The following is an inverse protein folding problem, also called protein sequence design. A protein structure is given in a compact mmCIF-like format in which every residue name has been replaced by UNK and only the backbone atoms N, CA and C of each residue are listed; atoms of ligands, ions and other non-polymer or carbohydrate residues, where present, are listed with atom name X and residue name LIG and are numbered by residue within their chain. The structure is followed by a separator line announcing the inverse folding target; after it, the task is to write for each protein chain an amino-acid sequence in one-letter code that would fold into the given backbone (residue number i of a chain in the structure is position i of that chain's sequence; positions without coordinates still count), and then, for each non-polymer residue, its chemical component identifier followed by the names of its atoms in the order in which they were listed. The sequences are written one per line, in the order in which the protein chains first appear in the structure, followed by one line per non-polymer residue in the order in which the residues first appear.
data_IF_115257888303
#
_entry.id   IF_115257888303
#
_cell.length_a   1.000
_cell.length_b   1.000
_cell.length_c   1.000
_cell.angle_alpha   90.00
_cell.angle_beta   90.00
_cell.angle_gamma   90.00
#
_symmetry.space_group_name_H-M   'P 1'
#
loop_
_entity.id
_entity.type
_entity.pdbx_description
1 polymer ?
#
# COMPACT_ATOMS: atom_id res chain seq x y z
N UNK A 1 59.02 41.64 31.02
CA UNK A 1 57.71 42.11 30.17
C UNK A 1 56.69 41.41 30.57
N UNK A 2 56.13 40.60 31.15
CA UNK A 2 55.22 39.34 30.76
C UNK A 2 53.59 39.97 30.59
N UNK A 3 53.02 39.49 29.55
CA UNK A 3 52.00 39.50 29.23
C UNK A 3 50.85 38.53 29.90
N UNK A 4 49.82 38.85 30.84
CA UNK A 4 49.07 38.30 31.30
C UNK A 4 47.88 37.82 30.92
N UNK A 5 47.58 36.53 30.12
CA UNK A 5 46.52 36.26 29.16
C UNK A 5 45.27 35.78 29.92
N UNK A 6 44.66 37.56 30.71
CA UNK A 6 43.18 37.00 31.21
C UNK A 6 42.08 35.79 29.96
N UNK A 7 42.50 34.63 30.59
CA UNK A 7 40.98 33.86 29.95
C UNK A 7 39.72 34.22 30.35
N UNK A 8 39.36 34.95 29.32
CA UNK A 8 37.82 35.12 29.14
C UNK A 8 37.11 33.75 29.45
N UNK A 9 36.19 33.25 30.89
CA UNK A 9 35.36 32.78 31.04
C UNK A 9 34.47 32.91 30.22
N UNK A 10 34.11 32.23 29.56
CA UNK A 10 32.76 32.45 29.00
C UNK A 10 31.50 31.18 29.71
N UNK A 11 30.79 31.83 30.45
CA UNK A 11 29.78 31.08 31.37
C UNK A 11 28.89 31.00 30.41
N UNK A 12 28.61 30.02 29.68
CA UNK A 12 27.63 29.27 29.09
C UNK A 12 26.69 29.50 29.91
N UNK A 13 25.66 30.42 29.60
CA UNK A 13 24.60 30.44 30.28
C UNK A 13 23.18 29.59 28.92
N UNK A 14 23.48 28.60 29.92
CA UNK A 14 22.06 27.85 29.01
C UNK A 14 20.66 28.12 29.33
N UNK A 15 19.86 29.03 28.34
CA UNK A 15 19.35 29.48 28.23
C UNK A 15 17.78 28.41 28.25
N UNK A 16 17.17 28.57 29.49
CA UNK A 16 15.84 27.41 29.76
C UNK A 16 15.47 26.82 28.41
N UNK A 17 14.43 27.42 27.39
CA UNK A 17 14.48 27.04 26.32
C UNK A 17 15.04 25.89 25.76
N UNK A 18 16.19 25.93 25.90
CA UNK A 18 17.38 24.89 25.05
C UNK A 18 16.51 23.52 25.71
N UNK A 19 16.67 23.20 27.04
CA UNK A 19 16.56 21.84 27.66
C UNK A 19 14.95 21.38 27.76
N UNK A 20 14.00 22.30 27.30
CA UNK A 20 12.67 21.79 27.00
C UNK A 20 12.50 21.20 25.88
N UNK A 21 13.41 21.90 24.58
CA UNK A 21 13.34 21.37 22.92
C UNK A 21 14.47 20.35 22.89
N UNK A 22 15.95 20.15 24.26
CA UNK A 22 16.35 18.85 23.97
C UNK A 22 15.36 17.43 24.28
N UNK A 23 14.97 17.88 25.69
CA UNK A 23 14.04 16.48 26.05
C UNK A 23 12.38 16.32 25.30
N UNK A 24 12.12 17.15 24.79
CA UNK A 24 11.42 16.79 23.43
C UNK A 24 12.11 16.15 22.32
N UNK A 25 13.31 16.63 21.92
CA UNK A 25 13.59 15.65 20.76
C UNK A 25 14.14 14.37 21.24
N UNK A 26 14.65 14.08 22.22
CA UNK A 26 15.18 12.94 22.74
C UNK A 26 13.90 12.00 23.13
N UNK A 27 12.57 12.75 23.25
CA UNK A 27 11.57 11.77 23.72
C UNK A 27 10.87 11.31 22.44
N UNK A 28 11.06 12.03 20.89
CA UNK A 28 10.37 12.23 20.00
C UNK A 28 11.39 10.90 19.86
N UNK A 29 12.81 10.97 19.45
CA UNK A 29 13.36 10.12 18.54
C UNK A 29 13.28 8.44 19.84
N UNK A 30 13.08 8.32 20.73
CA UNK A 30 12.56 7.46 21.84
C UNK A 30 11.35 6.91 21.08
N UNK A 31 10.29 7.50 20.87
CA UNK A 31 9.18 6.67 20.18
C UNK A 31 9.12 6.41 19.01
N UNK A 32 10.39 7.14 17.79
CA UNK A 32 10.68 6.59 16.58
C UNK A 32 11.33 5.32 16.89
N UNK A 33 12.55 5.19 17.65
CA UNK A 33 13.26 4.10 17.78
C UNK A 33 12.06 2.63 18.47
N UNK A 34 11.08 2.50 19.21
CA UNK A 34 10.14 2.20 19.86
C UNK A 34 9.49 1.79 18.54
N UNK A 35 8.53 2.82 17.84
CA UNK A 35 8.37 2.29 16.93
C UNK A 35 8.69 1.43 15.67
N UNK A 36 9.96 1.34 15.37
CA UNK A 36 10.53 0.98 14.12
C UNK A 36 11.00 -0.71 14.97
N UNK A 37 11.83 -0.35 16.47
CA UNK A 37 11.62 -1.87 17.30
C UNK A 37 10.27 -2.65 17.09
N UNK A 38 9.26 -1.77 17.30
CA UNK A 38 7.80 -3.10 17.26
C UNK A 38 7.82 -3.58 15.54
N UNK A 39 7.46 -2.57 14.78
CA UNK A 39 7.34 -3.23 13.56
C UNK A 39 8.12 -3.91 12.76
N UNK A 40 9.80 -4.47 13.66
CA UNK A 40 10.43 -5.26 13.14
C UNK A 40 9.97 -6.99 13.84
N UNK A 41 10.04 -6.65 14.89
CA UNK A 41 9.37 -7.53 15.85
C UNK A 41 7.57 -8.19 15.11
N UNK A 42 6.99 -7.34 15.12
CA UNK A 42 5.65 -7.87 14.46
C UNK A 42 6.36 -8.41 12.77
N UNK A 43 6.79 -8.23 12.39
CA UNK A 43 7.49 -8.75 10.90
C UNK A 43 8.04 -9.66 11.36
N UNK A 44 8.52 -9.95 12.31
CA UNK A 44 9.56 -11.37 12.16
C UNK A 44 8.04 -12.40 12.62
N UNK A 45 7.55 -11.88 13.72
CA UNK A 45 6.27 -12.61 14.58
C UNK A 45 5.17 -13.22 13.25
N UNK A 46 4.77 -12.45 12.27
CA UNK A 46 4.06 -12.42 10.86
C UNK A 46 4.49 -13.09 10.05
N UNK A 47 5.82 -12.84 10.00
CA UNK A 47 6.72 -14.43 8.84
C UNK A 47 7.15 -15.36 9.17
N UNK A 48 7.39 -15.63 10.41
CA UNK A 48 7.60 -16.57 11.45
C UNK A 48 6.37 -17.74 11.18
N UNK A 49 5.32 -17.06 11.76
CA UNK A 49 3.93 -17.70 11.57
C UNK A 49 3.40 -18.29 10.05
N UNK A 50 3.76 -17.09 9.26
CA UNK A 50 3.59 -17.98 7.48
C UNK A 50 4.29 -19.03 7.31
N UNK A 51 5.87 -19.05 7.71
CA UNK A 51 6.83 -20.10 7.60
C UNK A 51 6.18 -21.69 8.30
N UNK A 52 5.41 -21.18 9.22
CA UNK A 52 4.64 -22.02 9.96
C UNK A 52 3.63 -23.02 9.54
N UNK A 53 2.95 -21.99 9.00
CA UNK A 53 1.37 -22.02 8.62
C UNK A 53 1.86 -22.68 6.65
N UNK A 54 2.77 -22.92 6.41
CA UNK A 54 3.43 -22.96 5.04
C UNK A 54 2.52 -24.21 4.49
N UNK A 55 3.39 -25.21 5.35
CA UNK A 55 2.34 -26.16 4.66
C UNK A 55 0.50 -26.34 4.30
N UNK A 56 0.05 -25.20 5.35
CA UNK A 56 -1.49 -25.43 5.39
C UNK A 56 -2.28 -24.70 4.46
N UNK A 57 -1.21 -23.65 3.64
CA UNK A 57 -1.52 -22.51 3.00
C UNK A 57 -2.34 -23.01 2.23
N UNK A 58 -2.07 -23.81 1.13
CA UNK A 58 -2.43 -24.65 0.17
C UNK A 58 -4.35 -24.97 0.45
N UNK A 59 -4.24 -25.28 1.80
CA UNK A 59 -5.41 -26.29 2.32
C UNK A 59 -6.41 -24.63 2.52
N UNK A 60 -6.01 -23.58 2.81
CA UNK A 60 -6.83 -22.78 3.30
C UNK A 60 -7.42 -21.67 2.00
N UNK A 61 -6.09 -21.39 1.24
CA UNK A 61 -6.44 -20.82 -0.09
C UNK A 61 -7.51 -21.51 -0.63
N UNK A 62 -7.83 -23.06 -1.52
CA UNK A 62 -8.24 -23.77 -1.28
C UNK A 62 -9.82 -23.63 -0.88
N UNK A 63 -10.03 -23.62 0.87
CA UNK A 63 -11.34 -23.51 1.29
C UNK A 63 -11.82 -22.17 1.48
N UNK A 64 -10.87 -20.86 1.36
CA UNK A 64 -11.37 -19.66 1.47
C UNK A 64 -11.73 -18.65 0.35
N UNK A 65 -11.04 -19.73 -1.04
CA UNK A 65 -11.57 -19.27 -2.45
C UNK A 65 -12.02 -20.14 -3.09
N UNK A 66 -12.24 -21.39 -2.39
CA UNK A 66 -13.45 -22.32 -3.05
C UNK A 66 -13.00 -23.07 -4.41
N UNK A 67 -11.60 -23.39 -4.16
CA UNK A 67 -10.98 -23.15 -5.69
C UNK A 67 -10.17 -24.64 -5.27
N UNK A 68 -10.54 -26.17 -6.07
CA UNK A 68 -9.78 -27.18 -5.55
C UNK A 68 -8.26 -27.08 -6.27
N UNK A 69 -8.28 -26.11 -7.05
CA UNK A 69 -6.71 -25.88 -8.11
C UNK A 69 -5.51 -25.54 -7.23
N UNK A 70 -5.96 -25.21 -6.40
CA UNK A 70 -4.68 -24.99 -5.18
C UNK A 70 -4.47 -26.30 -4.52
N UNK A 71 -5.16 -27.24 -4.20
CA UNK A 71 -4.51 -28.61 -3.96
C UNK A 71 -3.95 -29.15 -5.47
N UNK A 72 -4.54 -29.44 -6.12
CA UNK A 72 -4.22 -29.56 -7.57
C UNK A 72 -2.82 -29.82 -8.38
N UNK A 73 -2.60 -27.88 -7.71
CA UNK A 73 -1.11 -27.85 -7.95
C UNK A 73 -0.35 -27.37 -6.96
N UNK A 74 -0.72 -28.02 -5.40
CA UNK A 74 0.06 -27.86 -4.56
C UNK A 74 1.50 -27.70 -4.40
N UNK A 75 2.24 -28.19 -5.13
CA UNK A 75 3.89 -27.73 -5.08
C UNK A 75 4.13 -26.42 -5.75
N UNK A 76 3.39 -25.93 -6.89
CA UNK A 76 3.67 -24.69 -7.50
C UNK A 76 3.07 -23.78 -6.50
N UNK A 77 1.60 -23.71 -6.15
CA UNK A 77 1.13 -22.94 -4.41
C UNK A 77 2.41 -22.95 -3.74
N UNK A 78 2.80 -23.79 -3.11
CA UNK A 78 3.41 -24.01 -2.30
C UNK A 78 5.22 -22.86 -2.68
N UNK A 79 5.50 -23.34 -3.77
CA UNK A 79 6.48 -22.32 -4.41
C UNK A 79 6.31 -20.81 -4.62
N UNK A 80 5.07 -20.80 -4.96
CA UNK A 80 4.99 -19.23 -4.79
C UNK A 80 4.15 -18.46 -3.65
N UNK A 81 4.11 -19.34 -2.83
CA UNK A 81 4.17 -18.93 -1.31
C UNK A 81 5.69 -18.64 -0.39
N UNK A 82 6.29 -19.55 -0.85
CA UNK A 82 7.60 -19.06 -0.52
C UNK A 82 8.16 -18.17 -1.29
N UNK A 83 7.92 -18.02 -2.47
CA UNK A 83 8.66 -16.52 -3.14
C UNK A 83 7.93 -15.46 -2.93
N UNK A 84 6.14 -15.57 -2.43
CA UNK A 84 5.57 -14.01 -1.45
C UNK A 84 6.07 -13.63 -0.64
N UNK A 85 6.57 -14.89 0.84
CA UNK A 85 7.36 -14.70 2.03
C UNK A 85 8.38 -13.70 1.86
N UNK A 86 9.31 -14.52 0.81
CA UNK A 86 10.83 -13.97 1.21
C UNK A 86 10.39 -12.56 0.38
N UNK A 87 9.70 -12.74 -0.50
CA UNK A 87 9.51 -11.00 -1.24
C UNK A 87 8.97 -9.90 -0.21
N UNK A 88 7.80 -10.78 1.02
CA UNK A 88 7.71 -9.70 2.35
C UNK A 88 8.62 -9.21 3.06
N UNK A 89 9.57 -9.96 3.23
CA UNK A 89 10.53 -10.04 4.11
C UNK A 89 11.61 -9.11 3.41
N UNK A 90 12.64 -9.66 2.52
CA UNK A 90 12.91 -8.39 1.67
C UNK A 90 12.97 -7.21 1.51
N UNK A 91 11.04 -7.18 1.30
CA UNK A 91 10.79 -5.69 0.75
C UNK A 91 10.45 -4.94 2.08
N UNK A 92 10.47 -5.84 3.21
CA UNK A 92 9.80 -5.20 4.77
C UNK A 92 8.30 -4.73 4.65
N UNK A 93 7.81 -5.64 4.05
CA UNK A 93 6.39 -4.69 3.24
C UNK A 93 5.32 -4.83 4.80
N UNK A 94 5.90 -5.61 6.34
CA UNK A 94 5.12 -5.44 7.07
C UNK A 94 5.32 -4.58 7.67
N UNK A 95 6.88 -3.97 8.00
CA UNK A 95 7.38 -3.44 9.42
C UNK A 95 6.75 -2.15 8.75
N UNK A 96 6.84 -1.49 7.17
CA UNK A 96 6.65 -0.61 6.80
C UNK A 96 5.23 0.03 6.86
N UNK A 97 4.20 -1.36 6.82
CA UNK A 97 2.46 -1.03 6.75
C UNK A 97 2.33 -0.75 8.59
N UNK A 98 3.28 -1.47 9.07
CA UNK A 98 3.13 -1.01 10.62
C UNK A 98 3.62 0.00 11.12
N UNK A 99 5.02 0.62 10.76
CA UNK A 99 5.31 2.16 10.84
C UNK A 99 4.33 2.99 10.55
N UNK A 100 3.55 2.97 9.07
CA UNK A 100 2.68 3.69 8.60
C UNK A 100 1.07 3.57 9.67
N UNK A 101 0.88 2.68 10.00
CA UNK A 101 0.11 2.89 10.71
C UNK A 101 0.30 3.63 12.52
N UNK A 102 1.20 3.41 13.17
CA UNK A 102 1.76 3.99 13.99
C UNK A 102 2.44 5.43 13.96
N UNK A 103 2.93 5.53 13.12
CA UNK A 103 3.21 7.09 12.59
C UNK A 103 1.90 7.92 12.78
N UNK A 104 2.14 9.24 13.09
CA UNK A 104 0.94 10.34 13.46
C UNK A 104 0.88 11.04 11.83
N UNK A 105 -0.45 10.85 11.36
CA UNK A 105 -1.12 11.71 10.28
C UNK A 105 -0.07 12.95 10.33
N UNK A 106 -0.03 13.82 11.20
CA UNK A 106 0.33 15.20 10.89
C UNK A 106 1.84 14.78 10.28
N UNK A 107 2.23 13.95 10.81
CA UNK A 107 4.27 13.86 10.23
C UNK A 107 4.06 13.35 8.52
N UNK A 108 3.15 12.79 8.04
CA UNK A 108 3.05 12.45 6.40
C UNK A 108 2.53 13.47 5.31
N UNK A 109 3.66 13.56 4.70
CA UNK A 109 3.24 14.75 3.64
C UNK A 109 2.01 14.37 2.89
N UNK A 110 1.03 14.83 2.82
CA UNK A 110 -0.07 14.74 2.34
C UNK A 110 0.61 14.35 0.84
N UNK A 111 0.67 13.53 0.30
CA UNK A 111 0.74 13.07 -0.94
C UNK A 111 -0.94 12.08 -1.55
N UNK A 112 -0.93 12.70 -3.08
CA UNK A 112 -1.93 11.78 -3.45
C UNK A 112 -1.51 10.82 -4.91
N UNK A 113 -1.99 9.74 -4.73
CA UNK A 113 -1.39 9.12 -5.52
C UNK A 113 -2.46 8.62 -6.61
N UNK A 114 -1.83 9.23 -8.08
CA UNK A 114 -2.99 8.84 -9.57
C UNK A 114 -2.24 8.44 -10.47
N UNK A 115 -3.16 8.22 -11.00
CA UNK A 115 -2.42 7.35 -12.40
C UNK A 115 -3.49 5.35 -11.88
N UNK A 116 -3.10 4.83 -12.90
CA UNK A 116 -3.86 3.58 -13.30
C UNK A 116 -3.12 2.56 -13.43
N UNK A 117 -3.62 1.11 -12.50
CA UNK A 117 -2.31 -0.20 -13.25
C UNK A 117 -2.55 -0.50 -14.32
N UNK A 118 -0.82 -0.48 -15.34
CA UNK A 118 -0.69 -0.96 -16.35
C UNK A 118 -0.25 -2.50 -16.69
N UNK A 119 -0.79 -3.52 -15.64
CA UNK A 119 -0.83 -4.55 -15.29
C UNK A 119 0.56 -5.62 -16.09
N UNK A 120 1.88 -4.06 -15.27
CA UNK A 120 3.38 -4.95 -15.38
C UNK A 120 3.53 -5.76 -14.01
N UNK A 121 2.55 -6.04 -13.27
CA UNK A 121 2.78 -7.28 -12.08
C UNK A 121 3.94 -6.65 -11.02
N UNK A 122 4.70 -4.99 -11.60
CA UNK A 122 5.50 -5.14 -10.33
C UNK A 122 4.49 -3.85 -8.93
N UNK A 123 3.70 -3.83 -8.57
CA UNK A 123 3.67 -3.52 -7.73
C UNK A 123 2.86 -4.33 -6.76
N UNK A 124 2.54 -5.65 -7.50
CA UNK A 124 2.24 -6.76 -7.04
C UNK A 124 3.24 -7.58 -6.13
N UNK A 125 3.95 -6.43 -5.28
CA UNK A 125 4.82 -7.42 -4.41
C UNK A 125 6.14 -7.74 -5.64
N UNK A 126 6.75 -6.94 -6.31
CA UNK A 126 7.81 -7.35 -7.46
C UNK A 126 7.81 -8.22 -8.22
N UNK A 127 6.66 -8.35 -8.69
CA UNK A 127 5.89 -10.27 -9.11
C UNK A 127 5.90 -10.88 -7.84
N UNK A 128 6.15 -11.06 -6.70
CA UNK A 128 6.14 -12.53 -6.36
C UNK A 128 4.91 -12.41 -5.44
N UNK A 129 3.87 -11.59 -6.09
CA UNK A 129 2.52 -11.63 -4.79
C UNK A 129 1.98 -13.08 -5.76
N UNK A 130 1.78 -13.76 -4.46
CA UNK A 130 0.89 -15.10 -4.85
C UNK A 130 -0.35 -15.70 -5.68
N UNK A 131 -0.78 -14.48 -5.55
CA UNK A 131 -2.17 -13.78 -6.36
C UNK A 131 -1.66 -13.79 -8.16
N UNK A 132 -0.69 -13.57 -8.45
CA UNK A 132 -0.79 -12.61 -9.85
C UNK A 132 -0.36 -13.76 -10.63
N UNK A 133 -0.84 -13.82 -11.42
CA UNK A 133 -0.39 -14.73 -12.83
C UNK A 133 -0.44 -13.67 -14.22
N UNK A 134 0.66 -14.57 -14.88
CA UNK A 134 0.86 -13.99 -16.11
C UNK A 134 0.06 -14.92 -17.32
N UNK A 135 -0.57 -13.90 -18.61
CA UNK A 135 -1.17 -14.20 -19.54
C UNK A 135 -0.17 -14.88 -20.72
N UNK A 136 -0.96 -15.46 -21.84
CA UNK A 136 0.37 -16.10 -22.91
C UNK A 136 0.89 -14.61 -23.49
N UNK A 137 0.32 -13.06 -22.95
CA UNK A 137 0.98 -12.27 -23.82
C UNK A 137 1.91 -11.08 -22.92
N UNK A 138 1.95 -12.13 -21.33
CA UNK A 138 2.93 -11.82 -20.46
C UNK A 138 2.40 -10.21 -19.72
N UNK A 139 1.18 -10.11 -19.80
CA UNK A 139 0.69 -9.12 -18.96
C UNK A 139 -0.02 -9.91 -17.50
N UNK A 140 0.39 -8.91 -16.58
CA UNK A 140 -0.24 -9.66 -15.08
C UNK A 140 -1.43 -9.36 -14.35
N UNK A 141 -2.09 -10.45 -14.41
CA UNK A 141 -3.71 -10.30 -14.08
C UNK A 141 -3.69 -10.84 -12.01
N UNK A 142 -4.68 -10.03 -11.20
CA UNK A 142 -4.56 -10.29 -10.25
C UNK A 142 -5.81 -11.63 -10.26
N UNK A 143 -5.60 -12.68 -9.68
CA UNK A 143 -6.66 -13.90 -9.84
C UNK A 143 -7.65 -13.71 -8.45
N UNK A 144 -7.58 -12.96 -7.68
CA UNK A 144 -8.57 -12.60 -6.88
C UNK A 144 -9.31 -10.79 -6.82
N UNK A 145 -8.87 -10.35 -8.09
CA UNK A 145 -9.44 -8.93 -8.37
C UNK A 145 -11.14 -9.27 -8.62
N UNK A 146 -12.13 -8.18 -8.03
CA UNK A 146 -12.91 -8.35 -7.92
C UNK A 146 -13.90 -9.56 -7.28
N UNK A 147 -13.24 -10.46 -6.72
CA UNK A 147 -13.98 -11.33 -5.92
C UNK A 147 -14.65 -10.87 -4.54
N UNK A 148 -15.58 -11.51 -4.03
CA UNK A 148 -16.36 -11.11 -2.39
C UNK A 148 -15.24 -10.74 -1.53
N UNK A 149 -14.37 -11.84 -1.40
CA UNK A 149 -13.37 -11.86 -0.28
C UNK A 149 -11.94 -10.49 -0.86
N UNK A 150 -12.18 -10.25 -1.64
CA UNK A 150 -10.95 -9.63 -2.20
C UNK A 150 -10.80 -8.45 -1.54
N UNK A 151 -12.34 -7.40 -1.12
CA UNK A 151 -12.24 -6.35 -0.55
C UNK A 151 -12.22 -6.45 0.42
N UNK A 152 -12.75 -7.53 1.13
CA UNK A 152 -12.95 -7.88 2.74
C UNK A 152 -11.36 -8.15 3.61
N UNK A 153 -11.06 -9.47 2.81
CA UNK A 153 -9.72 -9.86 3.42
C UNK A 153 -8.38 -9.79 2.46
N UNK A 154 -8.15 -8.97 1.78
CA UNK A 154 -6.93 -7.75 1.08
C UNK A 154 -7.40 -6.77 0.90
N UNK A 155 -8.17 -6.08 1.50
CA UNK A 155 -8.04 -4.84 1.38
C UNK A 155 -7.37 -3.75 1.04
N UNK A 156 -5.72 -4.20 1.63
CA UNK A 156 -4.10 -3.56 1.78
C UNK A 156 -4.15 -3.65 -0.59
N UNK A 157 -4.26 -4.69 -0.36
CA UNK A 157 -4.58 -5.37 -2.65
C UNK A 157 -5.08 -3.98 -3.40
N UNK A 158 -6.29 -3.49 -2.57
CA UNK A 158 -6.88 -2.60 -3.46
C UNK A 158 -6.75 -1.68 -3.16
N UNK A 159 -5.90 -1.22 -2.46
CA UNK A 159 -5.22 0.45 -2.19
C UNK A 159 -3.56 0.17 -2.96
N UNK A 160 -2.65 -0.77 -2.74
CA UNK A 160 -1.69 -0.21 -3.86
C UNK A 160 -1.33 0.70 -5.19
N UNK A 161 -0.44 1.12 -5.20
CA UNK A 161 0.48 1.90 -4.46
C UNK A 161 -0.21 2.29 -3.00
N UNK A 162 0.24 2.39 -1.91
CA UNK A 162 0.17 3.14 -0.89
C UNK A 162 0.44 4.70 -0.96
N UNK A 163 2.21 4.59 -1.09
CA UNK A 163 2.72 6.00 -1.00
C UNK A 163 3.48 5.90 -2.46
N UNK A 164 4.27 7.61 -2.47
CA UNK A 164 5.38 7.50 -3.55
C UNK A 164 6.92 6.83 -3.17
N UNK A 165 6.97 6.50 -2.24
CA UNK A 165 7.70 5.43 -1.57
C UNK A 165 8.02 4.21 -2.02
N UNK A 166 6.98 3.12 -2.51
CA UNK A 166 6.00 2.29 -2.68
C UNK A 166 6.13 2.25 -4.50
N UNK A 167 5.59 3.38 -4.99
CA UNK A 167 5.82 3.85 -6.36
C UNK A 167 7.66 3.81 -6.81
N UNK A 168 8.36 3.73 -5.74
CA UNK A 168 9.77 4.12 -6.27
C UNK A 168 10.37 2.50 -6.07
N UNK A 169 10.02 1.87 -5.01
CA UNK A 169 10.52 0.88 -4.65
C UNK A 169 9.94 -0.16 -5.75
N UNK A 170 8.89 -0.32 -6.06
CA UNK A 170 8.31 -1.36 -6.85
C UNK A 170 8.35 -1.16 -8.92
N UNK A 171 8.92 0.48 -8.68
CA UNK A 171 8.79 1.16 -10.25
C UNK A 171 7.85 1.23 -11.25
N UNK A 172 6.83 1.39 -9.94
CA UNK A 172 5.36 0.83 -11.02
C UNK A 172 4.84 2.35 -11.85
N UNK A 173 4.94 1.77 -13.24
CA UNK A 173 5.00 2.55 -14.55
C UNK A 173 3.78 3.49 -15.09
N UNK A 174 2.68 2.76 -14.03
CA UNK A 174 1.44 3.54 -14.27
C UNK A 174 0.67 4.55 -13.31
N UNK A 175 1.60 4.56 -12.16
CA UNK A 175 1.64 5.65 -10.98
C UNK A 175 2.42 6.48 -10.69
N UNK A 176 1.83 7.51 -10.17
CA UNK A 176 2.49 8.69 -9.94
C UNK A 176 1.98 9.26 -8.23
N UNK A 177 3.28 9.62 -7.11
CA UNK A 177 2.72 10.25 -6.10
C UNK A 177 2.72 11.76 -6.85
N UNK A 178 2.10 12.91 -6.24
CA UNK A 178 1.68 14.33 -6.80
C UNK A 178 1.49 15.12 -5.07
N UNK A 179 1.90 15.74 -5.07
CA UNK A 179 1.97 16.55 -3.64
C UNK A 179 0.38 17.03 -3.52
N UNK A 180 -0.20 17.02 -2.78
CA UNK A 180 -2.08 17.48 -2.39
C UNK A 180 -2.11 18.71 -1.32
N UNK A 181 -2.03 19.87 -1.72
CA UNK A 181 -1.59 20.84 -1.26
C UNK A 181 -3.17 20.82 -0.31
N UNK A 182 -4.09 20.34 -0.83
CA UNK A 182 -5.69 20.51 -0.24
C UNK A 182 -6.03 19.51 0.63
N UNK A 183 -5.36 18.14 1.02
CA UNK A 183 -5.41 17.01 1.47
C UNK A 183 -4.93 16.92 3.44
N UNK A 184 -4.53 18.42 3.66
CA UNK A 184 -4.59 18.78 5.04
C UNK A 184 -5.86 18.78 5.39
N UNK A 185 -7.08 18.58 4.38
CA UNK A 185 -8.35 19.12 5.43
C UNK A 185 -9.08 18.05 4.97
N UNK A 186 -9.53 16.92 4.06
CA UNK A 186 -10.52 15.77 4.38
C UNK A 186 -10.15 14.97 3.25
N UNK A 187 -9.96 13.62 3.74
CA UNK A 187 -9.84 12.46 3.30
C UNK A 187 -11.55 11.60 3.25
N UNK A 188 -12.27 11.85 3.06
CA UNK A 188 -13.67 10.76 2.67
C UNK A 188 -12.98 11.21 1.26
N UNK A 189 -12.96 9.57 0.45
CA UNK A 189 -12.64 8.83 -1.14
C UNK A 189 -14.29 8.60 -0.90
N UNK A 190 -15.23 9.15 -1.81
CA UNK A 190 -16.06 8.58 -2.54
C UNK A 190 -15.70 6.81 -3.12
N UNK A 191 -15.80 5.70 -3.03
CA UNK A 191 -15.82 4.68 -3.82
C UNK A 191 -16.60 4.90 -4.82
N UNK A 192 -16.67 5.51 -6.19
CA UNK A 192 -17.29 5.37 -7.07
C UNK A 192 -17.44 3.60 -7.83
N UNK A 193 -18.26 2.89 -8.42
CA UNK A 193 -18.18 2.00 -8.99
C UNK A 193 -18.03 2.33 -9.96
N UNK A 194 -16.79 1.53 -10.77
CA UNK A 194 -16.40 1.13 -12.05
C UNK A 194 -18.21 0.83 -12.53
N UNK A 195 -19.28 1.43 -13.43
CA UNK A 195 -19.33 1.17 -14.51
C UNK A 195 -19.12 -0.40 -15.60
N UNK A 196 -19.15 -1.20 -15.44
CA UNK A 196 -19.06 -2.25 -17.10
C UNK A 196 -20.29 -1.78 -18.22
N UNK A 197 -19.89 -1.78 -19.05
CA UNK A 197 -20.68 -1.20 -20.14
C UNK A 197 -21.59 -2.33 -20.30
N UNK A 198 -22.94 -2.79 -19.73
CA UNK A 198 -23.53 -3.96 -20.60
C UNK A 198 -25.04 -3.18 -20.82
N UNK A 199 -25.20 -3.36 -22.10
CA UNK A 199 -27.10 -2.95 -22.60
C UNK A 199 -26.76 -1.73 -23.02
N UNK A 200 -27.10 -1.23 -24.13
CA UNK A 200 -27.69 -0.27 -24.97
C UNK A 200 -27.77 -1.16 -26.72
N UNK A 201 -28.43 -2.68 -26.41
CA UNK A 201 -29.30 -3.15 -26.98
C UNK A 201 -30.32 -3.45 -26.42
N UNK A 202 -31.79 -3.15 -26.89
CA UNK A 202 -32.92 -2.96 -26.29
C UNK A 202 -33.48 -2.01 -25.37
N UNK A 203 -33.51 -0.32 -25.90
CA UNK A 203 -34.80 0.20 -26.04
C UNK A 203 -35.37 0.25 -27.00
N UNK A 204 -35.95 -0.36 -27.65
CA UNK A 204 -37.19 -0.06 -28.69
C UNK A 204 -38.22 0.73 -28.24
N UNK A 205 -39.40 0.73 -28.79
CA UNK A 205 -40.08 1.73 -28.61
C UNK A 205 -40.73 2.63 -27.82
N UNK A 206 -41.16 3.44 -27.38
CA UNK A 206 -42.17 4.52 -27.86
C UNK A 206 -41.72 5.76 -27.88
N UNK A 207 -42.69 6.87 -28.19
CA UNK A 207 -42.66 8.06 -29.06
C UNK A 207 -42.26 8.04 -30.36
N UNK A 208 -43.24 7.66 -31.41
CA UNK A 208 -44.55 8.17 -31.43
C UNK A 208 -44.67 9.68 -31.33
N UNK A 209 -45.44 9.99 -32.38
CA UNK A 209 -46.31 11.52 -32.29
C UNK A 209 -45.54 12.68 -32.16
N UNK A 210 -45.10 13.49 -33.42
CA UNK A 210 -45.99 14.74 -34.09
C UNK A 210 -45.01 15.49 -35.15
N UNK A 211 -46.53 16.17 -35.98
CA UNK A 211 -45.91 17.23 -36.74
C UNK A 211 -45.66 16.57 -38.45
N UNK A 212 -46.10 16.93 -39.35
CA UNK A 212 -47.25 17.14 -39.61
C UNK A 212 -46.67 18.60 -39.98
N UNK A 213 -47.30 19.44 -41.16
CA UNK A 213 -46.56 20.82 -41.79
C UNK A 213 -45.66 21.05 -42.59
N UNK A 214 -46.28 21.29 -44.34
CA UNK A 214 -46.76 22.20 -45.30
C UNK A 214 -45.59 23.01 -45.86
N UNK A 215 -45.63 23.02 -46.86
CA UNK A 215 -45.46 24.27 -47.20
C UNK A 215 -43.96 24.09 -49.04
N UNK A 216 -44.41 24.48 -50.00
CA UNK A 216 -44.31 24.90 -51.32
C UNK A 216 -43.09 24.29 -51.93
#
# INVERSE_FOLDING_TARGET
MNETIMRESNTLTLEPGSLRQRAAAGIEAAREGSIRGLARTSEFFVVFGAWLLLPLWPILAAAALRECGYLRRYRITLARMIGHIRAVWHTRAISRMVARRLTPVERTVPERIVGNCTHCGRCCLDQACVFLAFDERGQSRCQIYGKKLWKVMFANCSRYPLDGPEIVLYRCPGFNAVRDPEASARRIIPIVPVMQPAGLESISAELSETSEVSGV
#
